data_IF_068094638945
#
_entry.id   IF_068094638945
#
_cell.length_a   1.000
_cell.length_b   1.000
_cell.length_c   1.000
_cell.angle_alpha   90.00
_cell.angle_beta   90.00
_cell.angle_gamma   90.00
#
_symmetry.space_group_name_H-M   'P 1'
#
loop_
_entity.id
_entity.type
_entity.pdbx_description
1 polymer ?
#
# COMPACT_ATOMS: atom_id res chain seq x y z
N UNK A 1 1.74 -16.87 8.05
CA UNK A 1 0.89 -16.95 6.68
C UNK A 1 2.08 -17.50 5.84
N UNK A 2 1.39 -18.33 4.65
CA UNK A 2 2.72 -18.75 4.02
C UNK A 2 2.21 -17.74 2.54
N UNK A 3 2.20 -16.08 2.43
CA UNK A 3 2.45 -15.30 1.50
C UNK A 3 3.74 -14.79 1.00
N UNK A 4 3.52 -14.46 -0.69
CA UNK A 4 4.69 -14.07 -1.44
C UNK A 4 4.36 -12.14 -1.56
N UNK A 5 5.44 -11.81 -0.91
CA UNK A 5 5.34 -10.22 -0.89
C UNK A 5 6.46 -9.55 -1.96
N UNK A 6 7.28 -10.32 -3.01
CA UNK A 6 7.96 -9.94 -3.67
C UNK A 6 7.75 -10.66 -5.00
N UNK A 7 9.08 -10.84 -6.15
CA UNK A 7 8.95 -11.40 -7.48
C UNK A 7 9.80 -12.50 -7.53
N UNK A 8 10.09 -12.78 -6.14
CA UNK A 8 10.93 -14.00 -6.34
C UNK A 8 10.29 -15.11 -6.22
N UNK A 9 9.00 -15.29 -5.66
CA UNK A 9 7.78 -16.52 -5.49
C UNK A 9 6.63 -16.00 -6.43
N UNK A 10 6.31 -17.30 -7.41
CA UNK A 10 5.50 -17.19 -8.91
C UNK A 10 4.13 -16.95 -8.45
N UNK A 11 3.41 -16.49 -9.01
CA UNK A 11 1.76 -15.37 -9.13
C UNK A 11 1.96 -14.03 -9.18
N UNK A 12 2.99 -13.64 -9.92
CA UNK A 12 2.81 -12.13 -10.26
C UNK A 12 3.61 -12.21 -11.96
N UNK A 13 2.58 -11.65 -12.78
CA UNK A 13 3.06 -11.44 -14.09
C UNK A 13 3.62 -10.21 -14.45
N UNK A 14 4.98 -9.94 -14.52
CA UNK A 14 5.61 -9.06 -14.92
C UNK A 14 4.78 -8.31 -16.73
N UNK A 15 4.80 -7.15 -16.58
CA UNK A 15 4.46 -6.44 -17.55
C UNK A 15 5.37 -6.20 -18.69
N UNK A 16 5.82 -5.91 -19.67
CA UNK A 16 6.63 -6.06 -20.52
C UNK A 16 6.99 -3.78 -20.34
N UNK A 17 8.10 -3.88 -20.02
CA UNK A 17 8.14 -2.22 -19.85
C UNK A 17 8.26 -2.10 -18.59
N UNK A 18 7.65 -2.80 -17.61
CA UNK A 18 7.70 -2.74 -16.11
C UNK A 18 8.99 -2.08 -15.60
N UNK A 19 8.38 -0.99 -14.62
CA UNK A 19 9.88 -0.45 -13.99
C UNK A 19 9.76 -0.04 -12.54
N UNK A 20 8.80 -1.06 -12.08
CA UNK A 20 8.99 -1.13 -10.68
C UNK A 20 8.07 -2.51 -10.21
N UNK A 21 8.58 -3.40 -9.70
CA UNK A 21 8.05 -4.55 -9.40
C UNK A 21 7.83 -4.83 -7.62
N UNK A 22 7.04 -6.15 -7.63
CA UNK A 22 6.28 -5.96 -5.60
C UNK A 22 7.98 -6.42 -5.08
N UNK A 23 8.14 -6.02 -4.30
CA UNK A 23 9.08 -6.14 -3.09
C UNK A 23 10.06 -4.97 -3.60
N UNK A 24 10.17 -4.09 -4.53
CA UNK A 24 11.19 -3.58 -5.13
C UNK A 24 12.08 -2.51 -4.02
N UNK A 25 12.60 -2.12 -3.78
CA UNK A 25 12.68 -0.42 -2.75
C UNK A 25 12.42 0.72 -4.20
N UNK A 26 11.75 1.27 -3.34
CA UNK A 26 11.47 3.05 -4.12
C UNK A 26 12.52 3.69 -3.72
N UNK A 27 12.93 4.83 -4.45
CA UNK A 27 13.78 5.53 -4.84
C UNK A 27 13.34 6.79 -5.97
N UNK A 28 13.74 7.98 -5.74
CA UNK A 28 13.98 8.51 -4.30
C UNK A 28 12.95 8.75 -3.21
N UNK A 29 13.43 8.48 -1.91
CA UNK A 29 12.45 8.76 -0.89
C UNK A 29 12.52 10.34 -0.30
N UNK A 30 11.71 10.38 0.48
CA UNK A 30 11.02 11.53 1.03
C UNK A 30 12.21 12.28 1.63
N UNK A 31 12.24 13.59 2.04
CA UNK A 31 13.34 14.39 3.36
C UNK A 31 12.81 14.58 4.61
N UNK A 32 12.57 14.05 5.38
CA UNK A 32 12.33 14.69 7.04
C UNK A 32 11.99 15.69 7.22
N UNK A 33 10.91 16.79 7.16
CA UNK A 33 10.61 18.28 7.40
C UNK A 33 11.07 18.72 6.19
N UNK A 34 10.82 18.22 4.88
CA UNK A 34 11.30 18.73 3.60
C UNK A 34 10.61 18.31 2.60
N UNK A 35 11.29 18.09 1.38
CA UNK A 35 10.49 17.55 0.60
C UNK A 35 9.52 16.26 0.27
N UNK A 36 8.48 16.16 -0.09
CA UNK A 36 7.44 14.69 0.34
C UNK A 36 7.47 14.20 -0.68
N UNK A 37 7.96 12.84 -1.13
CA UNK A 37 7.71 12.04 -2.43
C UNK A 37 6.51 11.41 -2.26
N UNK A 38 5.52 11.09 -3.15
CA UNK A 38 4.42 10.11 -3.10
C UNK A 38 4.58 9.18 -4.44
N UNK A 39 4.16 8.12 -4.44
CA UNK A 39 3.75 7.24 -5.33
C UNK A 39 2.18 6.93 -5.30
N UNK A 40 1.44 6.95 -6.20
CA UNK A 40 0.03 6.35 -6.57
C UNK A 40 -0.30 4.99 -7.20
N UNK A 41 -0.68 4.16 -6.63
CA UNK A 41 -1.14 2.75 -6.72
C UNK A 41 -2.78 2.38 -6.81
N UNK A 42 -2.42 1.84 -8.22
CA UNK A 42 -3.97 0.98 -8.09
C UNK A 42 -3.98 -0.68 -8.35
N UNK A 43 -5.11 -0.95 -8.14
CA UNK A 43 -4.80 -2.64 -7.73
C UNK A 43 -6.67 -2.37 -8.79
N UNK A 44 -6.90 -3.34 -10.13
CA UNK A 44 -8.35 -3.12 -10.74
C UNK A 44 -7.82 -4.84 -11.16
N UNK A 45 -9.30 -5.20 -11.07
CA UNK A 45 -9.99 -6.45 -11.11
C UNK A 45 -9.93 -6.22 -13.19
N UNK A 46 -10.01 -6.71 -14.06
CA UNK A 46 -10.27 -7.09 -15.48
C UNK A 46 -11.47 -7.72 -15.30
N UNK A 47 -12.77 -7.44 -15.64
CA UNK A 47 -14.02 -8.46 -16.19
C UNK A 47 -13.65 -9.03 -17.18
N UNK A 48 -12.78 -9.06 -17.92
CA UNK A 48 -12.95 -9.96 -19.11
C UNK A 48 -11.86 -11.24 -18.84
N UNK A 49 -10.85 -10.78 -18.09
CA UNK A 49 -9.96 -12.17 -18.05
C UNK A 49 -9.89 -12.77 -16.24
N UNK A 50 -10.37 -11.59 -15.61
CA UNK A 50 -10.74 -12.15 -14.39
C UNK A 50 -9.46 -11.63 -13.67
N UNK A 51 -8.02 -11.28 -14.31
CA UNK A 51 -7.17 -11.07 -13.46
C UNK A 51 -7.42 -10.26 -12.63
N UNK A 52 -5.96 -9.73 -11.96
CA UNK A 52 -5.99 -8.05 -10.77
C UNK A 52 -4.62 -7.91 -11.24
N UNK A 53 -4.59 -6.67 -12.21
CA UNK A 53 -3.62 -5.58 -12.10
C UNK A 53 -3.40 -4.47 -11.58
N UNK A 54 -1.83 -4.84 -11.69
CA UNK A 54 -1.62 -3.47 -10.86
C UNK A 54 -0.86 -2.63 -11.71
N UNK A 55 -1.16 -1.10 -11.19
CA UNK A 55 -0.50 -0.29 -11.85
C UNK A 55 -0.13 0.78 -10.87
N UNK A 56 1.14 1.91 -11.35
CA UNK A 56 1.67 3.09 -10.91
C UNK A 56 0.75 4.64 -12.20
N UNK A 57 -0.10 5.54 -10.90
CA UNK A 57 -0.21 6.53 -11.70
C UNK A 57 0.49 8.08 -11.75
N UNK A 58 1.40 7.88 -10.63
CA UNK A 58 1.93 9.09 -10.79
C UNK A 58 3.30 9.52 -11.67
N UNK A 59 3.41 8.42 -12.87
CA UNK A 59 4.59 7.94 -13.55
C UNK A 59 4.17 8.71 -15.46
N UNK A 60 2.72 9.34 -15.03
CA UNK A 60 3.06 10.16 -16.26
C UNK A 60 2.50 9.64 -17.79
N UNK A 61 1.86 8.33 -18.16
CA UNK A 61 1.83 7.44 -19.23
C UNK A 61 0.94 8.44 -19.82
N UNK A 62 0.82 8.28 -20.92
CA UNK A 62 -0.10 9.19 -22.12
C UNK A 62 -1.12 9.97 -21.13
N UNK A 63 -1.05 11.51 -21.47
CA UNK A 63 -1.79 12.39 -20.60
C UNK A 63 -2.42 11.53 -19.85
N UNK A 64 -2.90 11.88 -18.66
CA UNK A 64 -3.70 10.81 -17.28
C UNK A 64 -3.51 9.73 -17.41
N UNK A 65 -1.66 8.85 -18.04
CA UNK A 65 -2.07 7.58 -17.97
C UNK A 65 -1.16 7.01 -16.83
N UNK A 66 -2.26 5.65 -16.41
CA UNK A 66 -1.94 4.55 -15.65
C UNK A 66 -1.14 3.63 -16.46
N UNK A 67 0.48 3.69 -15.70
CA UNK A 67 1.61 2.43 -16.22
C UNK A 67 1.18 1.14 -15.30
N UNK A 68 0.88 0.15 -16.89
CA UNK A 68 0.73 -1.19 -15.89
C UNK A 68 2.01 -1.91 -15.53
N UNK A 69 2.45 -2.19 -14.12
CA UNK A 69 3.20 -3.29 -13.78
C UNK A 69 3.48 -4.21 -13.89
N UNK A 70 2.07 -5.26 -13.94
CA UNK A 70 1.72 -6.77 -13.97
C UNK A 70 0.80 -7.03 -13.41
N UNK A 71 0.19 -8.30 -13.39
CA UNK A 71 -0.99 -8.83 -12.93
C UNK A 71 -0.59 -9.77 -12.48
N UNK A 72 -2.39 -10.66 -11.37
CA UNK A 72 -1.90 -11.38 -11.00
C UNK A 72 -2.86 -12.34 -11.65
N UNK A 73 -2.87 -13.77 -12.25
CA UNK A 73 -3.83 -14.32 -12.72
C UNK A 73 -5.01 -14.75 -12.00
N UNK A 74 -6.48 -14.78 -12.65
CA UNK A 74 -7.48 -15.51 -11.95
C UNK A 74 -7.59 -16.68 -11.29
N UNK A 75 -6.18 -17.70 -11.66
CA UNK A 75 -6.45 -18.86 -10.65
C UNK A 75 -5.33 -18.99 -10.18
N UNK A 76 -5.46 -18.15 -8.92
CA UNK A 76 -4.55 -18.08 -8.26
C UNK A 76 -5.50 -17.81 -6.74
N UNK A 77 -6.73 -16.97 -7.63
CA UNK A 77 -7.83 -16.62 -6.07
C UNK A 77 -9.21 -17.57 -6.33
N UNK A 78 -9.40 -17.93 -4.97
CA UNK A 78 -10.91 -18.72 -5.16
C UNK A 78 -11.83 -17.00 -4.42
N UNK A 79 -11.35 -16.80 -3.81
CA UNK A 79 -12.57 -15.54 -3.09
C UNK A 79 -12.59 -14.36 -3.78
N UNK A 80 -11.37 -14.12 -4.62
CA UNK A 80 -10.98 -12.55 -5.28
C UNK A 80 -11.22 -12.65 -6.75
N UNK A 81 -12.17 -14.21 -7.14
CA UNK A 81 -12.22 -14.02 -8.03
C UNK A 81 -13.65 -13.93 -8.69
N UNK A 82 -14.51 -13.01 -8.00
CA UNK A 82 -15.11 -12.22 -8.06
C UNK A 82 -14.92 -10.71 -7.90
N UNK A 83 -14.73 -10.74 -6.24
CA UNK A 83 -14.75 -9.08 -5.96
C UNK A 83 -13.64 -9.18 -4.73
N UNK A 84 -12.92 -7.70 -4.52
CA UNK A 84 -12.92 -7.77 -3.41
C UNK A 84 -13.78 -7.98 -1.90
N UNK A 85 -13.59 -9.07 -1.29
CA UNK A 85 -14.30 -9.21 -0.34
C UNK A 85 -13.93 -8.31 1.12
N UNK A 86 -12.53 -7.45 1.20
CA UNK A 86 -11.48 -7.19 2.40
C UNK A 86 -10.71 -6.14 1.62
N UNK A 87 -10.30 -5.24 1.92
CA UNK A 87 -9.87 -3.68 1.48
C UNK A 87 -8.77 -3.83 2.86
N UNK A 88 -7.08 -3.88 3.05
CA UNK A 88 -6.32 -3.71 3.96
C UNK A 88 -5.62 -2.87 3.31
N UNK A 89 -4.77 -1.52 3.96
CA UNK A 89 -3.56 -0.94 3.86
C UNK A 89 -3.00 -1.23 4.84
N UNK A 90 -1.77 -2.23 4.76
CA UNK A 90 -1.18 -2.40 5.74
C UNK A 90 0.70 -2.63 5.34
N UNK A 91 1.23 -2.66 6.33
CA UNK A 91 2.55 -2.81 6.57
C UNK A 91 3.27 -3.66 7.37
N UNK A 92 4.50 -4.39 7.12
CA UNK A 92 4.75 -5.51 7.92
C UNK A 92 6.32 -5.10 7.81
N UNK A 93 6.91 -5.49 9.27
CA UNK A 93 8.56 -5.75 9.36
C UNK A 93 8.82 -7.03 10.23
N UNK A 94 10.16 -7.44 9.34
CA UNK A 94 10.37 -8.69 9.73
C UNK A 94 11.85 -8.39 9.84
N UNK A 95 12.52 -9.26 10.66
CA UNK A 95 13.44 -9.41 11.20
C UNK A 95 14.07 -10.69 12.11
N UNK A 96 15.02 -11.41 12.47
CA UNK A 96 15.45 -12.30 13.34
C UNK A 96 15.41 -12.31 14.46
N UNK A 97 14.97 -13.10 15.47
CA UNK A 97 15.00 -13.17 16.73
C UNK A 97 16.43 -12.68 17.85
N UNK A 98 17.41 -12.62 17.14
CA UNK A 98 18.34 -12.06 17.40
C UNK A 98 18.92 -10.59 16.98
N UNK A 99 18.10 -10.29 16.05
CA UNK A 99 18.51 -8.72 15.89
C UNK A 99 17.34 -8.16 16.29
N UNK A 100 17.49 -6.36 16.16
CA UNK A 100 16.44 -5.35 16.50
C UNK A 100 15.86 -4.89 14.90
N UNK A 101 14.53 -4.95 15.11
CA UNK A 101 13.84 -4.22 14.04
C UNK A 101 14.47 -3.16 13.18
N UNK A 102 13.80 -3.56 12.39
CA UNK A 102 14.46 -2.21 11.50
C UNK A 102 13.03 -1.18 11.51
N UNK A 103 13.70 0.45 11.27
CA UNK A 103 12.48 1.48 11.08
C UNK A 103 11.11 1.18 10.51
N UNK A 104 9.90 1.45 10.84
CA UNK A 104 9.23 1.19 9.77
C UNK A 104 8.76 2.62 9.39
N UNK A 105 8.16 2.62 8.20
CA UNK A 105 7.95 3.72 7.48
C UNK A 105 9.16 4.75 7.42
N UNK A 106 9.14 5.49 7.56
CA UNK A 106 10.24 7.37 7.61
C UNK A 106 11.11 7.04 8.79
N UNK A 107 10.60 6.05 9.71
CA UNK A 107 11.41 5.34 10.95
C UNK A 107 10.91 6.61 12.15
N UNK A 108 9.90 7.51 11.86
CA UNK A 108 9.09 8.48 12.98
C UNK A 108 7.73 7.96 13.06
N UNK A 109 7.21 8.11 14.47
CA UNK A 109 5.87 7.56 15.12
C UNK A 109 5.11 8.41 14.65
N UNK A 110 3.77 8.01 14.05
CA UNK A 110 2.77 8.82 13.49
C UNK A 110 2.37 9.82 14.36
N UNK A 111 2.41 10.33 15.66
CA UNK A 111 2.50 11.15 15.95
C UNK A 111 2.90 12.74 15.65
N UNK A 112 4.31 12.38 14.63
CA UNK A 112 4.76 13.40 14.02
C UNK A 112 4.41 14.04 12.52
N UNK A 113 3.33 13.48 12.74
CA UNK A 113 1.98 13.94 11.11
C UNK A 113 3.15 13.94 9.90
N UNK A 114 2.55 15.14 8.77
CA UNK A 114 2.70 15.21 7.85
C UNK A 114 4.05 16.42 7.83
N UNK A 115 4.47 15.71 6.94
CA UNK A 115 6.17 15.85 6.08
C UNK A 115 7.19 15.31 7.30
N UNK A 116 6.94 14.27 8.31
CA UNK A 116 7.78 13.43 8.95
C UNK A 116 6.99 11.99 9.29
N UNK A 117 6.22 12.01 9.18
CA UNK A 117 5.52 10.39 9.30
C UNK A 117 5.71 10.06 7.91
N UNK A 118 5.74 8.37 7.81
CA UNK A 118 5.26 8.26 6.67
C UNK A 118 3.64 7.87 6.57
N UNK A 119 2.91 8.15 5.48
CA UNK A 119 1.53 8.01 5.61
C UNK A 119 1.03 6.90 4.11
N UNK A 120 -0.19 6.54 4.32
CA UNK A 120 -1.15 6.19 3.10
C UNK A 120 -2.55 7.55 3.08
N UNK A 121 -2.74 8.14 1.83
CA UNK A 121 -3.26 8.97 1.38
C UNK A 121 -4.44 8.91 0.29
N UNK A 122 -5.22 9.59 0.05
CA UNK A 122 -5.63 9.70 -1.25
C UNK A 122 -6.40 8.14 -0.97
N UNK A 123 -7.17 7.45 -0.14
CA UNK A 123 -7.85 6.15 0.02
C UNK A 123 -8.62 6.15 -1.02
N UNK A 124 -9.07 5.36 -1.88
CA UNK A 124 -10.54 5.46 -2.46
C UNK A 124 -10.46 3.64 -2.77
N UNK A 125 -12.18 3.42 -2.77
CA UNK A 125 -12.26 1.88 -3.25
C UNK A 125 -13.32 2.37 -4.29
N UNK A 126 -13.14 1.22 -5.61
CA UNK A 126 -14.20 1.53 -6.38
C UNK A 126 -14.92 0.30 -6.45
N UNK A 127 -16.22 0.16 -6.97
CA UNK A 127 -17.24 -0.80 -7.49
C UNK A 127 -16.94 -1.56 -9.23
N UNK A 128 -17.25 -2.58 -9.41
CA UNK A 128 -17.11 -2.81 -10.66
C UNK A 128 -17.93 -1.88 -11.77
N UNK A 129 -18.74 -0.86 -11.33
CA UNK A 129 -19.10 0.17 -12.06
C UNK A 129 -18.00 1.56 -12.52
N UNK A 130 -17.07 1.09 -11.85
CA UNK A 130 -16.08 2.30 -11.32
C UNK A 130 -16.80 3.72 -10.44
N UNK A 131 -17.38 2.98 -10.04
CA UNK A 131 -18.32 4.47 -8.66
C UNK A 131 -17.22 4.17 -7.84
N UNK A 132 -17.43 5.51 -7.31
CA UNK A 132 -16.52 5.29 -5.06
C UNK A 132 -16.95 4.65 -4.60
N UNK A 133 -16.86 3.81 -3.70
CA UNK A 133 -17.46 2.84 -2.47
C UNK A 133 -16.09 3.21 -1.71
N UNK A 134 -16.50 4.66 -0.85
CA UNK A 134 -15.25 5.00 0.09
C UNK A 134 -16.21 5.42 1.70
N UNK A 135 -16.73 3.85 1.79
CA UNK A 135 -17.52 3.76 3.28
C UNK A 135 -16.84 3.02 4.21
N UNK A 136 -15.27 3.32 4.31
CA UNK A 136 -14.51 3.27 5.52
C UNK A 136 -14.61 3.42 6.66
N UNK A 137 -15.51 4.14 6.96
CA UNK A 137 -15.79 4.03 8.71
C UNK A 137 -15.99 3.32 9.49
N UNK A 138 -15.38 2.34 9.06
CA UNK A 138 -15.68 0.89 9.79
C UNK A 138 -13.98 0.22 9.63
N UNK A 139 -13.12 0.79 9.41
CA UNK A 139 -11.99 0.34 9.18
C UNK A 139 -11.04 0.54 10.59
N UNK A 140 -10.59 -0.67 11.36
CA UNK A 140 -10.17 -0.85 12.33
C UNK A 140 -8.73 -0.82 12.20
N UNK A 141 -7.76 0.05 13.01
CA UNK A 141 -6.40 -0.23 13.08
C UNK A 141 -6.27 -1.05 13.94
N UNK A 142 -4.69 -2.23 12.98
CA UNK A 142 -4.53 -3.12 13.67
C UNK A 142 -2.63 -3.15 14.03
N UNK A 143 -2.63 -3.20 15.09
CA UNK A 143 -1.03 -2.70 15.48
C UNK A 143 -0.43 -3.92 16.34
N UNK A 144 0.72 -4.73 16.26
CA UNK A 144 0.79 -6.38 16.42
C UNK A 144 1.94 -5.87 17.80
N UNK A 145 2.93 -4.77 17.55
CA UNK A 145 3.52 -4.58 18.83
C UNK A 145 3.75 -2.75 18.85
N UNK A 146 2.46 -2.12 19.18
CA UNK A 146 2.70 -1.06 19.89
C UNK A 146 3.55 -0.21 20.12
N UNK A 147 4.19 -0.72 21.18
CA UNK A 147 5.51 -0.16 22.00
C UNK A 147 6.69 0.22 20.81
N UNK A 148 6.51 -0.62 19.80
CA UNK A 148 7.64 -0.21 18.57
C UNK A 148 6.91 0.85 17.31
N UNK A 149 6.32 0.35 16.57
CA UNK A 149 5.21 1.13 15.97
C UNK A 149 3.87 1.16 16.30
N UNK A 150 3.32 2.16 15.75
CA UNK A 150 2.29 2.93 15.90
C UNK A 150 1.56 3.58 14.77
N UNK A 151 -0.25 3.87 14.63
CA UNK A 151 -0.67 4.13 13.43
C UNK A 151 -1.60 5.54 14.05
N UNK A 152 -1.84 6.50 13.46
CA UNK A 152 -2.35 7.54 13.67
C UNK A 152 -4.27 6.59 13.57
N UNK A 153 -5.10 7.57 14.47
CA UNK A 153 -6.84 7.80 14.01
C UNK A 153 -6.69 8.65 12.52
N UNK A 154 -8.13 7.73 11.73
CA UNK A 154 -7.81 8.10 10.37
C UNK A 154 -8.21 9.35 10.36
N UNK A 155 -7.67 10.12 9.56
CA UNK A 155 -7.99 11.69 9.12
C UNK A 155 -8.77 11.87 7.77
N UNK A 156 -9.00 13.02 7.81
CA UNK A 156 -10.13 12.96 6.38
C UNK A 156 -11.30 13.55 6.98
N UNK A 157 -12.44 14.62 5.94
CA UNK A 157 -13.70 14.41 5.63
C UNK A 157 -14.42 13.53 5.00
N UNK A 158 -15.75 13.59 4.88
CA UNK A 158 -16.55 13.02 3.89
C UNK A 158 -16.74 14.11 2.54
N UNK A 159 -16.41 15.13 3.28
CA UNK A 159 -17.11 16.50 2.19
C UNK A 159 -15.81 16.53 1.08
N UNK A 160 -14.18 15.93 1.47
CA UNK A 160 -13.41 16.14 0.64
C UNK A 160 -13.28 14.56 0.08
N UNK A 161 -13.72 13.72 0.53
CA UNK A 161 -13.27 12.35 0.24
C UNK A 161 -12.32 11.38 0.04
N UNK A 162 -11.59 12.37 0.40
CA UNK A 162 -9.70 11.61 0.79
C UNK A 162 -9.65 11.57 2.34
N UNK A 163 -9.28 9.90 2.83
CA UNK A 163 -9.18 9.30 4.02
C UNK A 163 -7.60 9.12 3.86
N UNK A 164 -7.05 9.62 4.95
CA UNK A 164 -5.20 9.42 5.10
C UNK A 164 -5.02 8.79 6.70
N UNK A 165 -4.13 8.17 6.77
CA UNK A 165 -3.50 8.15 8.31
C UNK A 165 -1.61 7.78 8.01
N UNK A 166 -1.46 8.31 9.70
CA UNK A 166 -0.02 7.81 9.62
C UNK A 166 0.06 6.87 10.37
N UNK A 167 1.63 5.99 10.11
CA UNK A 167 2.08 5.41 10.51
C UNK A 167 4.24 5.24 10.49
N UNK A 168 4.15 4.63 11.46
CA UNK A 168 5.50 4.47 11.62
C UNK A 168 6.13 4.09 13.16
N UNK A 169 7.84 4.30 13.12
CA UNK A 169 7.92 3.94 14.37
C UNK A 169 10.08 3.47 14.15
N UNK A 170 10.69 3.57 14.97
CA UNK A 170 12.14 3.75 15.28
C UNK A 170 13.10 2.15 14.52
N UNK A 171 13.75 2.57 14.76
CA UNK A 171 14.58 0.87 14.60
C UNK A 171 14.70 1.01 15.92
N UNK A 172 15.46 -0.25 16.37
CA UNK A 172 15.69 -0.62 17.96
C UNK A 172 14.45 -1.53 18.40
N UNK A 173 13.25 -2.31 17.89
CA UNK A 173 12.28 -2.77 18.38
C UNK A 173 12.97 -4.08 18.62
N UNK A 174 12.60 -5.34 19.77
CA UNK A 174 13.18 -6.25 20.22
C UNK A 174 11.77 -7.31 20.13
N UNK A 175 11.90 -8.47 19.95
CA UNK A 175 10.51 -9.48 19.53
C UNK A 175 9.86 -9.73 21.13
#
# INVERSE_FOLDING_TARGET
MKGCYNDYCPGFVIANGSNLLPGQALAPLSDYGGEMRYITIRIKKDEKTGDWSLYREDQGGPIGGMTLLGWWPQSLFKSLSERANVIQWTGEVNYQDNETGPSMGSGHFSDEHEGKAASFSELYGFDGLGLIYNNYYGAIPFVDKPECYNISPWYGSSVKKSQYFFYGGPSGCSH
#
